data_IF_467502981927
#
_entry.id   IF_467502981927
#
_cell.length_a   1.000
_cell.length_b   1.000
_cell.length_c   1.000
_cell.angle_alpha   90.00
_cell.angle_beta   90.00
_cell.angle_gamma   90.00
#
_symmetry.space_group_name_H-M   'P 1'
#
loop_
_entity.id
_entity.type
_entity.pdbx_description
1 polymer ?
#
# COMPACT_ATOMS: atom_id res chain seq x y z
N UNK A 1 -15.77 10.22 -6.23
CA UNK A 1 -14.76 11.21 -5.93
C UNK A 1 -16.05 13.11 -6.25
N UNK A 2 -16.47 13.95 -5.18
CA UNK A 2 -16.89 14.91 -5.23
C UNK A 2 -16.36 16.08 -5.76
N UNK A 3 -16.12 16.44 -7.10
CA UNK A 3 -15.58 17.53 -7.52
C UNK A 3 -16.00 18.62 -7.17
N UNK A 4 -15.82 19.77 -6.34
CA UNK A 4 -16.47 20.70 -5.95
C UNK A 4 -15.92 22.30 -6.55
N UNK A 5 -16.93 22.67 -7.75
CA UNK A 5 -16.23 24.02 -8.35
C UNK A 5 -16.55 25.16 -7.17
N UNK A 6 -15.85 25.75 -6.53
CA UNK A 6 -15.82 27.26 -5.95
C UNK A 6 -15.44 28.50 -7.18
N UNK A 7 -16.23 29.44 -6.58
CA UNK A 7 -15.58 30.69 -6.51
C UNK A 7 -14.95 31.48 -5.93
N UNK A 8 -13.82 31.63 -5.35
CA UNK A 8 -12.57 32.10 -4.07
C UNK A 8 -12.87 33.57 -3.84
N UNK A 9 -12.57 33.61 -2.93
CA UNK A 9 -12.18 35.19 -2.53
C UNK A 9 -10.60 35.24 -2.46
N UNK A 10 -10.45 33.86 -2.03
CA UNK A 10 -8.88 33.56 -1.39
C UNK A 10 -7.46 33.43 -2.24
N UNK A 11 -6.48 33.64 -2.66
CA UNK A 11 -5.42 33.09 -3.29
C UNK A 11 -4.75 31.70 -2.85
N UNK A 12 -4.93 30.99 -3.84
CA UNK A 12 -4.59 29.73 -3.78
C UNK A 12 -3.62 29.16 -4.69
N UNK A 13 -2.41 28.85 -4.32
CA UNK A 13 -1.37 27.95 -5.49
C UNK A 13 -1.87 26.56 -5.80
N UNK A 14 -1.59 26.60 -7.70
CA UNK A 14 -1.95 25.30 -7.95
C UNK A 14 -0.93 24.09 -7.79
N UNK A 15 -1.02 23.03 -7.33
CA UNK A 15 -0.56 22.18 -7.37
C UNK A 15 0.16 21.86 -8.19
N UNK A 16 -0.07 21.30 -9.49
CA UNK A 16 0.81 21.32 -10.48
C UNK A 16 1.46 22.12 -11.39
N UNK A 17 0.53 23.25 -12.16
CA UNK A 17 1.53 23.79 -12.62
C UNK A 17 1.95 25.68 -11.68
N UNK A 18 1.73 25.17 -10.25
CA UNK A 18 2.81 26.36 -9.19
C UNK A 18 1.97 27.72 -9.18
N UNK A 19 1.38 28.17 -10.41
CA UNK A 19 0.67 29.35 -10.84
C UNK A 19 -0.75 29.94 -9.72
N UNK A 20 -0.38 30.89 -9.09
CA UNK A 20 -1.77 31.60 -8.47
C UNK A 20 -3.15 31.32 -8.85
N UNK A 21 -3.70 30.80 -8.01
CA UNK A 21 -5.63 30.94 -8.78
C UNK A 21 -5.82 32.53 -7.97
N UNK A 22 -6.07 32.83 -9.05
CA UNK A 22 -6.34 34.30 -9.35
C UNK A 22 -8.25 34.15 -8.76
N UNK A 23 -8.05 35.27 -8.24
CA UNK A 23 -9.93 35.97 -7.65
C UNK A 23 -10.50 35.53 -9.04
N UNK A 24 -11.58 35.00 -8.97
CA UNK A 24 -12.58 34.59 -10.25
C UNK A 24 -12.49 33.46 -10.80
N UNK A 25 -11.52 32.83 -10.43
CA UNK A 25 -10.68 31.39 -11.82
C UNK A 25 -11.34 30.53 -11.31
N UNK A 26 -11.70 29.52 -11.64
CA UNK A 26 -12.17 28.24 -11.36
C UNK A 26 -11.41 27.30 -10.93
N UNK A 27 -11.18 26.54 -10.30
CA UNK A 27 -10.67 25.90 -9.65
C UNK A 27 -11.19 24.47 -8.63
N UNK A 28 -10.49 23.39 -8.43
CA UNK A 28 -10.86 22.01 -8.09
C UNK A 28 -10.06 22.35 -7.03
N UNK A 29 -10.72 21.82 -5.79
CA UNK A 29 -10.34 21.60 -4.43
C UNK A 29 -10.23 19.66 -4.53
N UNK A 30 -9.21 19.09 -3.84
CA UNK A 30 -9.02 17.66 -3.36
C UNK A 30 -8.62 17.67 -2.09
N UNK A 31 -8.99 16.38 -1.81
CA UNK A 31 -8.25 15.87 -0.54
C UNK A 31 -7.56 14.78 -0.47
N UNK A 32 -5.97 14.68 -0.31
CA UNK A 32 -4.49 13.63 -0.59
C UNK A 32 -3.97 13.75 0.34
N UNK A 33 -3.46 12.37 -0.21
CA UNK A 33 -2.74 11.72 1.12
C UNK A 33 -1.44 11.40 0.52
N UNK A 34 -0.34 11.72 0.91
CA UNK A 34 1.11 11.75 1.01
C UNK A 34 1.39 10.31 1.17
N UNK A 35 0.98 10.11 2.30
CA UNK A 35 1.26 8.13 2.25
C UNK A 35 -0.10 7.18 2.52
N UNK A 36 -0.04 6.55 2.16
CA UNK A 36 -1.51 5.16 2.02
C UNK A 36 -1.80 5.52 3.60
N UNK A 37 -0.95 5.44 4.86
CA UNK A 37 -0.74 4.96 6.35
C UNK A 37 -1.02 6.60 6.26
N UNK A 38 -1.44 7.71 5.95
CA UNK A 38 -1.62 8.97 6.36
C UNK A 38 -2.79 9.10 7.17
N UNK A 39 -2.73 9.50 8.55
CA UNK A 39 -4.24 9.58 9.54
C UNK A 39 -5.19 10.80 8.45
N UNK A 40 -3.94 12.01 8.55
CA UNK A 40 -4.86 13.31 7.97
C UNK A 40 -4.02 13.69 6.54
N UNK A 41 -5.25 13.85 6.16
CA UNK A 41 -5.21 14.42 4.52
C UNK A 41 -4.63 15.56 4.66
N UNK A 42 -4.55 15.69 3.44
CA UNK A 42 -3.96 17.67 3.00
C UNK A 42 -5.27 18.00 1.98
N UNK A 43 -5.67 19.63 2.02
CA UNK A 43 -5.94 19.51 1.16
C UNK A 43 -5.31 20.32 -0.48
N UNK A 44 -5.09 20.26 -1.72
CA UNK A 44 -5.01 20.87 -2.76
C UNK A 44 -6.03 21.78 -3.48
N UNK A 45 -5.27 22.11 -4.42
CA UNK A 45 -6.16 23.21 -5.30
C UNK A 45 -5.24 22.79 -6.59
N UNK A 46 -6.14 22.46 -7.86
CA UNK A 46 -6.12 22.69 -9.25
C UNK A 46 -6.65 23.90 -9.93
N UNK A 47 -5.59 24.28 -11.16
CA UNK A 47 -6.45 24.92 -11.84
C UNK A 47 -7.43 24.42 -12.98
N UNK A 48 -8.47 25.06 -13.36
CA UNK A 48 -9.16 24.05 -14.16
C UNK A 48 -8.98 24.68 -15.56
N UNK A 49 -8.75 23.84 -16.66
CA UNK A 49 -8.55 24.07 -18.19
C UNK A 49 -7.26 24.68 -17.96
N UNK A 50 -6.60 25.26 -16.76
CA UNK A 50 -5.08 25.63 -17.64
C UNK A 50 -4.23 24.41 -17.67
N UNK A 51 -3.32 24.84 -18.75
CA UNK A 51 -2.39 23.47 -19.35
C UNK A 51 -1.17 23.60 -18.48
N UNK A 52 -1.10 22.29 -17.82
CA UNK A 52 0.49 22.66 -17.41
C UNK A 52 2.00 22.63 -18.35
N UNK A 53 1.61 22.68 -19.40
CA UNK A 53 2.61 23.07 -20.88
C UNK A 53 1.99 23.11 -21.91
N UNK A 54 2.53 24.38 -22.42
CA UNK A 54 1.28 24.93 -23.63
C UNK A 54 2.14 23.56 -24.84
N UNK A 55 3.00 22.62 -25.06
CA UNK A 55 3.19 22.04 -25.62
C UNK A 55 2.27 20.17 -25.90
N UNK A 56 2.42 20.33 -24.98
CA UNK A 56 1.28 19.17 -24.65
C UNK A 56 -0.47 18.81 -24.46
N UNK A 57 -1.09 19.71 -24.17
CA UNK A 57 -2.85 20.21 -23.92
C UNK A 57 -2.89 19.28 -22.89
N UNK A 58 -2.09 19.21 -21.93
CA UNK A 58 -2.96 18.29 -20.68
C UNK A 58 -3.12 19.36 -19.13
N UNK A 59 -4.23 19.02 -18.62
CA UNK A 59 -4.86 20.02 -18.21
C UNK A 59 -4.50 19.36 -16.61
N UNK A 60 -4.25 20.66 -15.57
CA UNK A 60 -3.88 20.40 -14.19
C UNK A 60 -4.32 19.29 -13.57
N UNK A 61 -5.44 18.57 -13.91
CA UNK A 61 -6.22 17.56 -13.69
C UNK A 61 -5.79 16.42 -14.14
N UNK A 62 -5.51 16.16 -15.26
CA UNK A 62 -4.79 14.95 -15.85
C UNK A 62 -3.72 14.88 -15.34
N UNK A 63 -2.86 16.19 -15.57
CA UNK A 63 -1.19 15.88 -14.77
C UNK A 63 -1.36 15.18 -13.59
N UNK A 64 -2.04 15.75 -12.26
CA UNK A 64 -2.37 14.68 -11.48
C UNK A 64 -2.04 13.30 -11.17
N UNK A 65 -2.95 12.90 -12.26
CA UNK A 65 -2.39 11.22 -12.62
C UNK A 65 -1.72 10.61 -13.11
N UNK A 66 -1.19 11.67 -14.38
CA UNK A 66 -0.34 10.96 -15.17
C UNK A 66 0.93 10.23 -15.00
N UNK A 67 0.86 9.16 -14.86
CA UNK A 67 2.27 8.41 -14.44
C UNK A 67 3.45 8.29 -15.68
N UNK A 68 3.12 8.90 -16.94
CA UNK A 68 3.87 9.11 -17.96
C UNK A 68 4.90 9.72 -17.44
N UNK A 69 4.42 10.75 -16.91
CA UNK A 69 5.85 12.33 -16.59
C UNK A 69 6.55 12.21 -15.11
N UNK A 70 5.56 11.19 -14.02
CA UNK A 70 6.27 11.31 -12.59
C UNK A 70 5.46 10.07 -12.19
N UNK A 71 6.97 9.38 -10.95
CA UNK A 71 5.97 8.53 -10.44
C UNK A 71 5.53 8.95 -9.45
N UNK A 72 5.89 10.72 -9.19
CA UNK A 72 4.97 11.17 -7.61
C UNK A 72 3.55 11.72 -7.69
N UNK A 73 2.98 10.56 -8.73
CA UNK A 73 1.20 11.30 -9.33
C UNK A 73 0.47 10.49 -8.01
N UNK A 74 -0.61 10.90 -8.40
CA UNK A 74 -1.73 10.52 -7.26
C UNK A 74 -2.41 9.50 -8.31
N UNK A 75 -3.69 8.51 -7.11
CA UNK A 75 -4.24 7.42 -8.18
C UNK A 75 -5.14 7.53 -6.45
N UNK A 76 -6.51 7.29 -7.37
CA UNK A 76 -7.53 6.95 -6.69
C UNK A 76 -7.60 5.43 -6.05
N UNK A 77 -7.53 5.44 -4.82
CA UNK A 77 -7.72 3.43 -4.64
C UNK A 77 -8.93 3.28 -4.84
N UNK A 78 -9.76 2.02 -5.09
CA UNK A 78 -10.76 1.43 -5.64
C UNK A 78 -11.55 0.82 -4.36
N UNK A 79 -10.86 0.91 -3.49
CA UNK A 79 -11.18 -0.07 -2.38
C UNK A 79 -11.79 1.20 -1.06
N UNK A 80 -10.70 1.90 -0.78
CA UNK A 80 -10.86 2.90 0.23
C UNK A 80 -11.57 4.44 -0.24
N UNK A 81 -11.57 4.65 -1.68
CA UNK A 81 -11.20 5.92 -2.34
C UNK A 81 -10.84 7.10 -2.20
N UNK A 82 -9.74 6.75 -0.97
CA UNK A 82 -8.82 8.17 -1.34
C UNK A 82 -7.77 7.97 -2.10
N UNK A 83 -7.48 9.46 -2.42
CA UNK A 83 -7.05 10.02 -3.39
C UNK A 83 -5.26 9.59 -2.81
N UNK A 84 -4.58 8.50 -3.18
CA UNK A 84 -2.80 8.78 -2.41
C UNK A 84 -1.88 8.79 -3.31
N UNK A 85 -0.83 9.38 -2.81
CA UNK A 85 0.58 9.32 -3.47
C UNK A 85 0.94 7.93 -4.19
N UNK A 86 1.08 7.43 -5.49
CA UNK A 86 1.46 6.33 -5.86
C UNK A 86 2.74 5.41 -5.46
N UNK A 87 3.88 6.67 -5.00
CA UNK A 87 5.53 6.60 -5.01
C UNK A 87 5.95 7.02 -3.70
N UNK A 88 7.03 6.77 -3.03
CA UNK A 88 7.16 7.36 -1.84
C UNK A 88 8.46 8.66 -2.27
N UNK A 89 7.73 9.70 -1.87
CA UNK A 89 8.64 11.09 -2.30
C UNK A 89 10.26 11.18 -1.73
N UNK A 90 10.41 10.54 -0.52
CA UNK A 90 11.76 9.96 -0.14
C UNK A 90 12.61 9.45 -0.36
N UNK A 91 12.27 8.18 -1.25
CA UNK A 91 13.03 7.31 -1.39
C UNK A 91 12.70 6.61 -2.69
N UNK A 92 11.82 7.02 -3.59
CA UNK A 92 11.46 7.70 -4.51
C UNK A 92 11.87 5.92 -4.78
N UNK A 93 11.81 4.63 -4.72
CA UNK A 93 11.54 3.44 -5.26
C UNK A 93 10.83 1.98 -4.61
N UNK A 94 10.13 2.90 -3.32
CA UNK A 94 8.45 1.95 -3.46
C UNK A 94 7.36 2.37 -3.45
N UNK A 95 7.21 1.59 -4.30
CA UNK A 95 5.21 1.78 -4.78
C UNK A 95 4.05 1.71 -3.27
N UNK A 96 3.08 2.75 -3.17
CA UNK A 96 2.53 2.42 -2.73
C UNK A 96 0.90 1.98 -2.57
N UNK A 97 0.87 1.74 -4.09
CA UNK A 97 0.25 0.71 -4.68
C UNK A 97 0.58 -0.82 -5.39
N UNK A 98 -0.47 -1.81 -4.76
CA UNK A 98 -0.38 -3.47 -5.04
C UNK A 98 -0.97 -3.55 -6.05
N UNK A 99 -0.90 -4.71 -7.04
CA UNK A 99 -1.79 -5.39 -7.55
C UNK A 99 -2.69 -6.26 -6.89
N UNK A 100 -4.18 -5.85 -6.92
CA UNK A 100 -5.41 -7.33 -6.05
C UNK A 100 -5.87 -7.67 -6.69
N UNK A 101 -6.26 -8.93 -7.30
CA UNK A 101 -7.49 -9.15 -7.60
C UNK A 101 -7.67 -8.60 -8.86
N UNK A 102 -7.08 -8.51 -10.12
CA UNK A 102 -6.60 -8.00 -10.87
C UNK A 102 -6.82 -6.26 -11.34
N UNK A 103 -6.70 -5.53 -10.24
CA UNK A 103 -6.53 -3.95 -9.69
C UNK A 103 -5.94 -3.28 -8.56
N UNK A 104 -5.05 -2.27 -9.04
CA UNK A 104 -4.19 -1.41 -7.96
C UNK A 104 -4.75 -0.93 -7.03
N UNK A 105 -4.52 -1.20 -5.68
CA UNK A 105 -5.04 -0.77 -4.53
C UNK A 105 -4.02 -0.61 -4.21
N UNK A 106 -4.51 0.60 -2.61
CA UNK A 106 -3.60 1.16 -1.85
C UNK A 106 -2.67 0.04 -0.68
N UNK A 107 -1.57 0.15 -0.43
CA UNK A 107 -0.53 -0.40 0.75
C UNK A 107 -1.37 -0.65 2.06
N UNK A 108 -2.54 0.55 2.38
CA UNK A 108 -3.02 0.13 3.80
C UNK A 108 -3.86 -0.73 2.93
N UNK A 109 -4.97 -0.54 2.28
CA UNK A 109 -5.61 -1.64 1.85
C UNK A 109 -5.25 -3.03 1.92
N UNK A 110 -4.54 -3.09 1.25
CA UNK A 110 -3.55 -4.45 1.02
C UNK A 110 -3.24 -5.07 2.59
N UNK A 111 -3.03 -3.99 3.21
CA UNK A 111 -2.45 -4.62 4.56
C UNK A 111 -3.55 -4.95 5.26
N UNK A 112 -4.84 -4.47 5.72
CA UNK A 112 -6.06 -4.60 5.96
C UNK A 112 -6.36 -6.08 5.89
N UNK A 113 -6.25 -6.17 4.25
CA UNK A 113 -6.62 -7.47 3.66
C UNK A 113 -5.48 -8.89 4.14
N UNK A 114 -4.19 -8.41 4.37
CA UNK A 114 -3.32 -9.24 4.83
C UNK A 114 -3.45 -9.57 6.31
N UNK A 115 -3.46 -8.65 7.33
CA UNK A 115 -4.13 -8.48 8.28
C UNK A 115 -5.43 -9.71 8.60
N UNK A 116 -6.26 -9.12 7.91
CA UNK A 116 -7.65 -10.25 7.95
C UNK A 116 -7.33 -11.36 7.75
N UNK A 117 -6.98 -11.73 6.20
CA UNK A 117 -6.93 -13.15 6.10
C UNK A 117 -5.57 -13.98 5.64
N UNK A 118 -4.51 -13.21 5.64
CA UNK A 118 -3.37 -13.93 5.57
C UNK A 118 -2.90 -13.78 4.54
N UNK A 119 -1.89 -14.44 4.16
CA UNK A 119 -1.43 -14.72 3.03
C UNK A 119 -1.82 -15.94 1.88
N UNK A 120 -2.14 -15.74 0.99
CA UNK A 120 -3.24 -16.73 0.31
C UNK A 120 -2.20 -18.10 0.28
N UNK A 121 -3.04 -19.70 0.76
CA UNK A 121 -2.06 -20.99 1.11
C UNK A 121 -1.19 -21.16 -0.27
N UNK A 122 -2.28 -20.82 -2.00
CA UNK A 122 -1.80 -21.18 -3.04
C UNK A 122 -0.29 -20.29 -3.40
N UNK A 123 -0.09 -19.28 -2.85
CA UNK A 123 1.44 -18.56 -2.85
C UNK A 123 2.24 -19.04 -2.37
N UNK A 124 2.06 -19.84 -0.77
CA UNK A 124 2.95 -20.44 -0.48
C UNK A 124 3.27 -22.04 -1.51
N UNK A 125 2.33 -22.59 -1.41
CA UNK A 125 2.23 -23.75 -2.52
C UNK A 125 3.00 -23.50 -4.02
N UNK A 126 2.98 -22.46 -4.25
CA UNK A 126 3.62 -21.88 -5.39
C UNK A 126 5.60 -21.98 -5.53
N UNK A 127 5.64 -21.77 -3.90
CA UNK A 127 7.15 -21.65 -3.07
C UNK A 127 7.37 -20.09 -3.39
N UNK A 128 5.97 -19.06 -3.31
CA UNK A 128 6.45 -17.41 -3.54
C UNK A 128 6.46 -17.29 -2.22
N UNK A 129 7.14 -15.80 -1.65
CA UNK A 129 7.30 -15.70 -0.01
C UNK A 129 6.39 -13.84 -0.42
N UNK A 130 5.36 -14.07 -0.25
CA UNK A 130 4.80 -12.90 -0.59
C UNK A 130 4.60 -12.08 1.10
N UNK A 131 4.42 -10.74 1.02
CA UNK A 131 4.28 -9.98 2.07
C UNK A 131 4.33 -8.65 1.91
N UNK A 132 4.61 -7.89 2.97
CA UNK A 132 4.78 -5.99 2.89
C UNK A 132 5.73 -5.80 4.10
N UNK A 133 6.00 -4.56 4.29
CA UNK A 133 6.98 -3.90 5.75
C UNK A 133 5.33 -3.70 6.23
N UNK A 134 5.82 -4.44 7.45
CA UNK A 134 4.79 -3.98 8.69
C UNK A 134 4.86 -3.13 9.69
N UNK A 135 4.24 -2.36 10.27
CA UNK A 135 4.35 -1.95 11.59
C UNK A 135 4.04 -3.40 12.84
N UNK A 136 5.35 -3.44 13.38
CA UNK A 136 4.95 -4.62 14.58
C UNK A 136 3.95 -4.31 15.33
N UNK A 137 3.48 -2.97 15.69
CA UNK A 137 2.30 -3.13 16.60
C UNK A 137 0.89 -3.51 15.78
N UNK A 138 1.04 -2.97 14.70
CA UNK A 138 0.29 -3.14 14.17
C UNK A 138 -0.03 -4.72 13.75
N UNK A 139 0.66 -5.45 13.76
CA UNK A 139 0.88 -7.06 13.63
C UNK A 139 0.18 -7.29 14.87
N UNK A 140 1.16 -6.88 16.24
CA UNK A 140 0.28 -7.39 17.43
C UNK A 140 -1.05 -6.93 17.61
N UNK A 141 -1.27 -5.71 17.91
CA UNK A 141 -2.75 -5.09 17.71
C UNK A 141 -3.87 -6.23 16.99
N UNK A 142 -3.36 -6.73 15.71
CA UNK A 142 -4.23 -7.82 15.13
C UNK A 142 -4.05 -9.07 15.11
N UNK A 143 -3.72 -9.34 16.71
CA UNK A 143 -3.43 -10.73 17.53
C UNK A 143 -2.52 -11.85 16.80
N UNK A 144 -1.33 -11.07 15.95
CA UNK A 144 -0.53 -11.79 15.35
C UNK A 144 0.65 -11.91 15.93
N UNK A 145 1.31 -13.19 16.65
CA UNK A 145 2.62 -13.49 17.14
C UNK A 145 3.67 -13.86 16.30
N UNK A 146 4.75 -14.10 16.15
CA UNK A 146 5.85 -14.48 15.70
C UNK A 146 6.19 -16.16 16.03
N UNK A 147 6.27 -16.25 14.48
CA UNK A 147 6.20 -18.01 14.45
C UNK A 147 7.41 -18.26 14.88
N UNK A 148 7.34 -19.54 15.79
CA UNK A 148 8.92 -19.83 16.44
C UNK A 148 10.04 -20.36 15.53
N UNK A 149 11.13 -20.22 15.17
CA UNK A 149 12.19 -20.62 14.54
C UNK A 149 11.71 -19.65 13.42
N UNK A 150 11.02 -18.94 13.12
CA UNK A 150 11.27 -18.14 12.11
C UNK A 150 10.97 -16.39 11.84
N UNK A 151 12.02 -15.95 12.79
CA UNK A 151 11.93 -14.49 13.41
C UNK A 151 13.08 -14.16 12.21
N UNK A 152 13.24 -13.46 11.73
CA UNK A 152 14.57 -12.89 10.70
C UNK A 152 15.31 -13.85 10.07
N UNK A 153 14.53 -14.24 9.19
CA UNK A 153 14.91 -15.66 8.25
C UNK A 153 16.01 -15.03 7.06
N UNK A 154 16.78 -15.42 6.69
CA UNK A 154 17.51 -14.30 5.46
C UNK A 154 17.18 -15.75 4.32
N UNK A 155 16.49 -14.72 3.09
CA UNK A 155 16.49 -15.59 2.14
C UNK A 155 17.39 -14.99 1.17
N UNK A 156 17.92 -16.36 0.66
CA UNK A 156 18.71 -15.76 -0.48
C UNK A 156 18.83 -17.11 -1.97
N UNK A 157 18.34 -17.97 -1.31
CA UNK A 157 18.41 -19.12 -2.12
C UNK A 157 16.66 -20.30 -2.43
N UNK A 158 16.48 -20.50 -3.46
CA UNK A 158 15.43 -20.88 -3.79
C UNK A 158 14.79 -22.77 -2.22
N UNK A 159 16.27 -22.96 -1.78
CA UNK A 159 15.78 -23.99 -0.70
C UNK A 159 15.54 -23.41 0.32
N UNK A 160 15.64 -21.76 0.50
CA UNK A 160 15.74 -20.88 2.38
C UNK A 160 14.08 -20.66 1.33
N UNK A 161 13.94 -20.38 0.38
CA UNK A 161 12.38 -20.08 -0.09
C UNK A 161 11.55 -21.51 0.26
N UNK A 162 11.96 -22.34 0.06
CA UNK A 162 11.11 -23.27 -0.06
C UNK A 162 10.76 -24.11 1.66
N UNK A 163 11.97 -23.82 2.27
CA UNK A 163 11.95 -23.65 3.79
C UNK A 163 10.77 -23.12 4.37
N UNK A 164 10.89 -21.64 3.70
CA UNK A 164 9.87 -20.62 4.60
C UNK A 164 8.44 -20.86 4.39
N UNK A 165 8.18 -21.49 2.78
CA UNK A 165 6.91 -21.64 2.29
C UNK A 165 6.03 -23.39 2.97
N UNK A 166 7.29 -24.29 3.47
CA UNK A 166 7.36 -25.61 3.75
C UNK A 166 6.55 -24.89 5.39
N UNK A 167 7.49 -24.20 6.09
CA UNK A 167 6.84 -23.81 7.69
C UNK A 167 5.33 -23.39 7.48
N UNK A 168 4.76 -22.07 6.31
CA UNK A 168 4.53 -21.61 6.32
C UNK A 168 2.58 -22.63 5.85
N UNK A 169 2.54 -23.33 5.11
CA UNK A 169 1.59 -24.51 4.94
C UNK A 169 1.70 -25.28 5.95
N UNK A 170 2.75 -25.34 6.88
CA UNK A 170 2.37 -26.52 8.35
C UNK A 170 1.52 -25.91 9.33
N UNK A 171 2.16 -24.09 9.31
CA UNK A 171 0.90 -23.61 10.35
C UNK A 171 -0.52 -23.39 9.80
N UNK A 172 -0.76 -23.53 8.87
CA UNK A 172 -1.57 -23.31 8.25
C UNK A 172 -2.77 -24.90 8.34
N UNK A 173 -1.84 -25.43 7.85
CA UNK A 173 -2.65 -26.84 8.43
C UNK A 173 -2.90 -27.05 9.48
N UNK A 174 -2.25 -26.52 10.73
CA UNK A 174 -2.58 -26.71 12.51
C UNK A 174 -3.33 -25.34 12.75
N UNK A 175 -4.36 -24.58 11.43
CA UNK A 175 -5.15 -23.59 11.35
C UNK A 175 -5.30 -22.39 11.69
N UNK A 176 -3.78 -21.78 11.98
CA UNK A 176 -3.49 -20.87 11.89
C UNK A 176 -3.20 -19.59 10.41
N UNK A 177 -3.62 -18.82 10.26
CA UNK A 177 -3.40 -17.75 9.53
C UNK A 177 -1.73 -16.99 9.56
N UNK A 178 -1.06 -17.26 8.60
CA UNK A 178 0.48 -16.42 8.27
C UNK A 178 0.76 -14.92 7.21
N UNK A 179 1.57 -14.49 7.41
CA UNK A 179 1.77 -12.93 6.79
C UNK A 179 3.21 -13.22 7.07
N UNK A 180 3.77 -12.40 6.07
CA UNK A 180 5.47 -12.17 5.64
C UNK A 180 5.46 -10.74 6.32
N UNK A 181 6.37 -10.30 6.87
CA UNK A 181 6.93 -9.08 7.38
C UNK A 181 8.59 -8.77 6.75
N UNK A 182 8.79 -8.11 6.05
CA UNK A 182 9.76 -7.83 5.41
C UNK A 182 10.20 -6.83 6.17
N UNK A 183 11.66 -7.44 6.24
CA UNK A 183 12.70 -6.35 7.61
C UNK A 183 13.31 -5.96 6.48
N UNK A 184 14.37 -6.66 5.84
CA UNK A 184 15.43 -5.55 4.88
C UNK A 184 14.93 -6.43 3.45
N UNK A 185 14.83 -6.13 2.28
CA UNK A 185 14.73 -6.41 1.13
C UNK A 185 16.03 -5.66 0.68
N UNK A 186 16.98 -6.49 -0.39
CA UNK A 186 17.51 -6.78 -1.58
C UNK A 186 16.75 -5.43 -2.43
N UNK A 187 17.48 -4.34 -2.94
CA UNK A 187 16.50 -3.75 -4.55
C UNK A 187 16.45 -4.92 -5.60
N UNK A 188 14.69 -5.25 -5.71
CA UNK A 188 14.50 -5.93 -6.85
C UNK A 188 13.64 -7.47 -5.95
N UNK A 189 14.08 -7.29 -4.51
CA UNK A 189 13.09 -8.27 -3.59
C UNK A 189 13.65 -9.35 -3.75
N UNK A 190 15.04 -10.11 -4.45
CA UNK A 190 15.15 -11.30 -4.35
C UNK A 190 15.73 -12.17 -3.24
N UNK A 191 16.49 -11.10 -2.55
CA UNK A 191 16.93 -11.50 -0.89
C UNK A 191 17.01 -10.97 -0.09
N UNK A 192 16.56 -10.69 0.91
CA UNK A 192 16.20 -10.57 2.46
C UNK A 192 15.76 -10.98 3.41
N UNK A 193 15.43 -10.40 4.72
CA UNK A 193 15.40 -10.59 5.88
C UNK A 193 13.73 -10.72 6.32
N UNK A 194 12.81 -11.51 6.54
CA UNK A 194 11.57 -11.46 6.89
C UNK A 194 11.66 -12.40 8.03
N UNK A 195 10.12 -12.23 8.50
CA UNK A 195 9.54 -12.83 9.64
C UNK A 195 8.46 -13.00 9.26
N UNK A 196 8.00 -14.65 9.76
CA UNK A 196 6.69 -15.18 9.24
C UNK A 196 5.61 -14.69 10.58
N UNK A 197 4.71 -14.09 10.76
CA UNK A 197 4.03 -13.88 11.83
C UNK A 197 2.46 -14.67 11.76
N UNK A 198 2.19 -15.19 12.67
CA UNK A 198 0.86 -16.08 12.84
C UNK A 198 -0.36 -15.26 13.64
N UNK A 199 -1.40 -16.03 13.38
CA UNK A 199 -2.13 -15.69 14.26
C UNK A 199 -3.50 -17.40 14.20
N UNK A 200 -4.51 -17.21 15.37
CA UNK A 200 -5.58 -18.27 15.21
C UNK A 200 -6.18 -17.87 14.21
N UNK A 201 -6.94 -18.51 13.08
CA UNK A 201 -7.80 -18.14 12.24
C UNK A 201 -9.55 -18.23 13.10
N UNK A 202 -10.17 -17.17 12.97
CA UNK A 202 -11.24 -16.97 13.98
C UNK A 202 -12.37 -18.40 13.90
N UNK A 203 -12.64 -18.66 14.31
CA UNK A 203 -14.05 -20.17 14.47
C UNK A 203 -12.94 -21.19 14.28
N UNK A 204 -11.81 -21.54 14.45
CA UNK A 204 -11.37 -22.99 15.11
C UNK A 204 -10.76 -23.02 16.14
N UNK A 205 -12.04 -22.99 17.69
CA UNK A 205 -11.68 -23.88 18.51
C UNK A 205 -11.05 -24.79 18.64
N UNK A 206 -10.03 -24.72 18.75
CA UNK A 206 -9.10 -26.01 19.18
C UNK A 206 -9.68 -26.19 20.57
N UNK A 207 -10.38 -27.20 21.08
CA UNK A 207 -11.05 -27.66 22.61
C UNK A 207 -9.67 -28.74 22.35
N UNK A 208 -8.79 -27.87 23.12
CA UNK A 208 -7.53 -28.48 23.65
C UNK A 208 -7.86 -29.44 24.66
N UNK A 209 -8.00 -30.98 24.21
CA UNK A 209 -8.06 -32.07 24.83
C UNK A 209 -7.00 -31.78 25.86
N UNK A 210 -7.55 -31.73 27.38
CA UNK A 210 -6.20 -31.93 28.85
C UNK A 210 -6.42 -33.63 28.44
N UNK A 211 -4.43 -33.35 28.30
CA UNK A 211 -4.13 -35.06 28.73
C UNK A 211 -3.94 -34.52 29.94
#
# INVERSE_FOLDING_TARGET
MLITRKQGKVKHQCHECRELIRRGEDYITLEVYDSPFDVKSRTIYLHVGNEVREDQGISCEQALYDEQWSDFRYFDCPMCQRTIIRQCPSNGWHSYVREYDGEDICLSCYEHILLREGIARETFEAGKIEGMFFNQQDLADAGYEKASGMESIYIRTKCDAELYCSEALRVMDEGYIAVTDYERMAIGGLEGYVTMWCKQKEGIRHERKCA
#
